data_IF_652781262953
#
_entry.id   IF_652781262953
#
_cell.length_a   1.000
_cell.length_b   1.000
_cell.length_c   1.000
_cell.angle_alpha   90.00
_cell.angle_beta   90.00
_cell.angle_gamma   90.00
#
_symmetry.space_group_name_H-M   'P 1'
#
loop_
_entity.id
_entity.type
_entity.pdbx_description
1 polymer ?
#
# COMPACT_ATOMS: atom_id res chain seq x y z
N UNK A 1 10.04 3.55 -5.18
CA UNK A 1 11.12 3.43 -4.59
C UNK A 1 10.92 3.68 -3.16
N UNK A 2 11.18 5.33 -2.95
CA UNK A 2 10.78 5.54 -1.77
C UNK A 2 9.96 5.36 -0.91
N UNK A 3 8.71 5.49 -1.20
CA UNK A 3 7.49 5.27 -0.92
C UNK A 3 7.43 2.86 -0.14
N UNK A 4 8.05 2.47 -0.70
CA UNK A 4 8.16 1.70 -0.61
C UNK A 4 9.30 0.76 0.28
N UNK A 5 9.92 1.98 0.55
CA UNK A 5 11.20 1.69 1.29
C UNK A 5 10.90 1.59 2.61
N UNK A 6 10.09 2.66 3.75
CA UNK A 6 9.29 2.73 4.31
C UNK A 6 8.34 1.25 4.72
N UNK A 7 8.05 0.67 4.12
CA UNK A 7 7.79 -0.84 4.73
C UNK A 7 8.46 -1.38 5.58
N UNK A 8 9.48 -1.59 4.89
CA UNK A 8 10.82 -2.69 5.36
C UNK A 8 11.60 -1.59 6.46
N UNK A 9 12.38 -0.51 6.13
CA UNK A 9 13.56 0.68 7.24
C UNK A 9 12.52 1.47 8.00
N UNK A 10 11.10 1.39 8.02
CA UNK A 10 10.92 2.08 8.91
C UNK A 10 9.76 0.86 9.46
N UNK A 11 8.90 0.40 9.35
CA UNK A 11 7.88 -0.59 9.32
C UNK A 11 8.43 -2.26 10.20
N UNK A 12 9.03 -2.37 8.89
CA UNK A 12 9.99 -3.68 9.54
C UNK A 12 10.71 -3.71 10.61
N UNK A 13 11.74 -2.63 10.48
CA UNK A 13 12.89 -2.54 11.48
C UNK A 13 12.04 -2.71 12.99
N UNK A 14 11.15 -2.38 13.05
CA UNK A 14 10.38 -2.41 14.63
C UNK A 14 10.89 -4.13 15.23
N UNK A 15 10.52 -4.84 14.23
CA UNK A 15 10.34 -6.13 14.64
C UNK A 15 12.05 -6.61 14.78
N UNK A 16 11.76 -7.77 15.62
CA UNK A 16 13.34 -8.66 15.79
C UNK A 16 13.45 -8.90 14.15
N UNK A 17 14.86 -10.02 14.25
CA UNK A 17 15.17 -10.38 13.14
C UNK A 17 14.43 -12.17 12.92
N UNK A 18 13.90 -12.66 12.10
CA UNK A 18 13.31 -13.96 12.40
C UNK A 18 11.88 -13.57 12.41
N UNK A 19 11.38 -12.43 12.69
CA UNK A 19 9.84 -12.13 13.34
C UNK A 19 8.66 -12.38 12.41
N UNK A 20 7.92 -13.34 12.50
CA UNK A 20 6.56 -13.50 11.31
C UNK A 20 6.27 -12.27 10.58
N UNK A 21 6.18 -11.23 11.50
CA UNK A 21 5.77 -9.99 11.26
C UNK A 21 6.08 -9.23 10.33
N UNK A 22 7.83 -9.32 10.23
CA UNK A 22 8.47 -8.84 9.41
C UNK A 22 8.40 -9.42 7.81
N UNK A 23 7.82 -10.77 7.73
CA UNK A 23 7.82 -11.46 6.15
C UNK A 23 6.75 -11.34 6.26
N UNK A 24 5.43 -10.71 6.61
CA UNK A 24 4.42 -10.23 6.10
C UNK A 24 4.23 -8.84 5.35
N UNK A 25 5.30 -8.04 6.41
CA UNK A 25 5.50 -6.79 5.65
C UNK A 25 6.49 -6.77 4.28
N UNK A 26 7.36 -7.80 4.31
CA UNK A 26 8.33 -7.86 3.05
C UNK A 26 7.34 -8.46 2.08
N UNK A 27 6.35 -9.47 2.40
CA UNK A 27 5.52 -9.90 0.93
C UNK A 27 4.82 -8.68 0.75
N UNK A 28 3.98 -7.54 1.19
CA UNK A 28 3.25 -6.72 0.88
C UNK A 28 3.82 -5.71 0.14
N UNK A 29 5.20 -5.77 0.66
CA UNK A 29 5.96 -4.89 -0.26
C UNK A 29 6.41 -4.84 -1.30
N UNK A 30 6.47 -6.59 -1.61
CA UNK A 30 6.81 -7.32 -2.82
C UNK A 30 5.29 -7.72 -3.73
N UNK A 31 4.00 -7.49 -3.31
CA UNK A 31 3.30 -7.98 -4.34
C UNK A 31 2.07 -6.89 -4.52
N UNK A 32 2.24 -5.63 -3.48
CA UNK A 32 1.23 -4.79 -3.61
C UNK A 32 1.51 -3.91 -4.71
N UNK A 33 0.59 -3.21 -5.37
CA UNK A 33 0.90 -2.19 -6.02
C UNK A 33 0.70 -0.48 -5.32
N UNK A 34 1.49 0.20 -5.34
CA UNK A 34 0.95 2.14 -5.17
C UNK A 34 -0.10 2.55 -6.27
N UNK A 35 -0.45 2.90 -5.92
CA UNK A 35 -1.68 3.39 -6.82
C UNK A 35 -2.51 4.69 -6.99
N UNK A 36 -2.14 5.22 -7.46
CA UNK A 36 -3.33 6.87 -7.38
C UNK A 36 -4.23 7.22 -8.28
N UNK A 37 -5.30 7.32 -8.27
CA UNK A 37 -6.46 7.38 -8.78
C UNK A 37 -7.13 8.86 -8.74
N UNK A 38 -7.59 9.22 -10.06
CA UNK A 38 -8.21 10.97 -10.02
C UNK A 38 -9.71 10.76 -11.01
N UNK A 39 -10.77 11.22 -10.10
CA UNK A 39 -11.48 11.68 -10.70
C UNK A 39 -11.79 12.99 -11.27
N UNK A 40 -11.77 13.29 -12.53
CA UNK A 40 -11.91 14.44 -12.69
C UNK A 40 -13.06 15.23 -13.29
N UNK A 41 -14.08 14.52 -12.59
CA UNK A 41 -15.34 15.46 -12.80
C UNK A 41 -15.34 15.74 -11.69
N UNK A 42 -15.06 17.24 -11.19
CA UNK A 42 -15.10 18.11 -10.09
C UNK A 42 -16.55 18.45 -9.54
N UNK A 43 -17.42 17.96 -10.78
CA UNK A 43 -19.22 18.47 -9.93
C UNK A 43 -19.79 17.16 -9.48
N UNK A 44 -20.02 16.17 -10.14
CA UNK A 44 -20.52 15.34 -9.87
C UNK A 44 -19.47 13.94 -10.21
N UNK A 45 -18.60 13.82 -10.02
CA UNK A 45 -17.11 12.51 -9.61
C UNK A 45 -18.03 11.44 -8.36
N UNK A 46 -17.57 10.35 -8.73
CA UNK A 46 -17.60 9.59 -7.54
C UNK A 46 -16.67 8.50 -7.46
N UNK A 47 -15.25 8.90 -6.50
CA UNK A 47 -14.04 8.04 -6.83
C UNK A 47 -14.08 6.80 -6.44
N UNK A 48 -15.45 6.24 -5.59
CA UNK A 48 -15.58 5.36 -4.87
C UNK A 48 -16.08 4.06 -5.56
N UNK A 49 -17.15 5.04 -6.62
CA UNK A 49 -18.10 3.93 -7.26
C UNK A 49 -16.91 3.14 -7.98
N UNK A 50 -16.19 2.83 -8.17
CA UNK A 50 -14.88 2.26 -9.22
C UNK A 50 -14.66 1.03 -8.37
N UNK A 51 -14.91 1.41 -6.86
CA UNK A 51 -14.34 -0.33 -6.46
C UNK A 51 -15.88 -0.89 -5.47
N UNK A 52 -16.87 -0.42 -5.73
CA UNK A 52 -18.51 -1.05 -5.59
C UNK A 52 -18.69 -2.21 -5.98
N UNK A 53 -17.79 -2.58 -7.35
CA UNK A 53 -18.56 -3.46 -8.37
C UNK A 53 -17.19 -4.74 -8.04
N UNK A 54 -16.01 -4.49 -7.30
CA UNK A 54 -15.45 -5.62 -7.04
C UNK A 54 -15.78 -6.34 -6.13
#
# INVERSE_FOLDING_TARGET
>A
DEAFQAWDQEWASLYPDGDPSRKILEEVQNSYYLVSVVDNDYIHGDLFSVFEEL
#
